data_IF_696073360971
#
_entry.id   IF_696073360971
#
_cell.length_a   1.000
_cell.length_b   1.000
_cell.length_c   1.000
_cell.angle_alpha   90.00
_cell.angle_beta   90.00
_cell.angle_gamma   90.00
#
_symmetry.space_group_name_H-M   'P 1'
#
loop_
_entity.id
_entity.type
_entity.pdbx_description
1 polymer ?
#
# COMPACT_ATOMS: atom_id res chain seq x y z
N UNK A 1 -8.73 16.65 19.95
CA UNK A 1 -8.36 15.60 21.11
C UNK A 1 -7.96 14.57 21.49
N UNK A 2 -7.30 13.64 20.66
CA UNK A 2 -6.65 12.77 21.17
C UNK A 2 -5.68 12.54 21.78
N UNK A 3 -4.76 13.32 20.77
CA UNK A 3 -2.86 13.34 21.27
C UNK A 3 -2.56 13.67 22.83
N UNK A 4 -3.61 14.41 23.08
CA UNK A 4 -3.41 14.47 24.97
C UNK A 4 -3.66 13.50 25.53
N UNK A 5 -4.59 13.31 25.66
CA UNK A 5 -5.18 11.69 25.97
C UNK A 5 -4.30 10.65 25.86
N UNK A 6 -3.73 10.42 24.94
CA UNK A 6 -3.21 9.43 24.37
C UNK A 6 -1.00 10.08 25.42
N UNK A 7 -0.88 11.15 25.19
CA UNK A 7 0.28 11.76 26.14
C UNK A 7 0.06 11.60 27.39
N UNK A 8 -0.89 11.87 28.14
CA UNK A 8 -1.06 11.63 29.47
C UNK A 8 -1.54 10.25 29.70
N UNK A 9 -1.47 9.37 29.30
CA UNK A 9 -1.36 8.09 29.33
C UNK A 9 -0.07 7.84 29.20
N UNK A 10 0.89 7.72 28.41
CA UNK A 10 2.11 7.83 28.20
C UNK A 10 3.13 8.24 29.55
N UNK A 11 2.42 9.35 30.09
CA UNK A 11 3.30 9.93 30.90
C UNK A 11 3.13 9.33 32.34
N UNK A 12 2.07 8.74 32.51
CA UNK A 12 1.99 7.96 34.02
C UNK A 12 2.24 6.70 33.93
N UNK A 13 2.49 5.82 32.36
CA UNK A 13 3.19 4.90 32.94
C UNK A 13 4.73 5.37 32.94
N UNK A 14 5.60 6.16 32.87
CA UNK A 14 7.16 6.20 32.97
C UNK A 14 7.56 6.22 34.23
N UNK A 15 6.68 6.22 35.15
CA UNK A 15 6.74 5.96 36.97
C UNK A 15 7.06 4.34 36.98
N UNK A 16 6.30 3.08 36.61
CA UNK A 16 5.88 2.00 36.46
C UNK A 16 7.43 1.37 35.44
N UNK A 17 7.34 2.06 34.81
CA UNK A 17 8.21 1.63 33.76
C UNK A 17 9.87 1.28 34.13
N UNK A 18 9.79 2.74 34.51
CA UNK A 18 11.21 2.83 36.10
C UNK A 18 11.25 1.99 36.51
N UNK A 19 10.54 1.38 37.44
CA UNK A 19 10.52 0.38 38.84
C UNK A 19 10.82 -1.07 37.71
N UNK A 20 9.88 -1.52 36.61
CA UNK A 20 10.06 -2.14 36.26
C UNK A 20 12.01 -2.91 35.13
N UNK A 21 12.17 -1.76 35.40
CA UNK A 21 13.72 -1.78 34.80
C UNK A 21 13.65 -1.72 33.07
N UNK A 22 12.59 -1.47 32.30
CA UNK A 22 12.22 -1.23 31.36
C UNK A 22 12.23 0.47 30.31
N UNK A 23 12.82 1.20 31.22
CA UNK A 23 13.06 2.72 30.35
C UNK A 23 13.83 2.27 29.23
N UNK A 24 14.77 1.72 29.31
CA UNK A 24 16.19 1.79 27.75
C UNK A 24 15.33 1.01 26.76
N UNK A 25 14.59 -0.24 26.94
CA UNK A 25 14.05 -0.73 25.86
C UNK A 25 12.65 0.08 25.36
N UNK A 26 12.02 1.14 26.42
CA UNK A 26 10.90 1.91 25.50
C UNK A 26 11.48 3.29 25.00
N UNK A 27 12.99 3.32 25.37
CA UNK A 27 13.55 4.53 24.63
C UNK A 27 13.74 4.08 23.59
N UNK A 28 14.65 2.90 23.34
CA UNK A 28 15.00 2.18 22.30
C UNK A 28 13.74 1.92 20.89
N UNK A 29 13.04 1.53 21.58
CA UNK A 29 11.51 1.67 21.06
C UNK A 29 10.98 2.82 19.84
N UNK A 30 11.17 4.01 20.80
CA UNK A 30 10.96 5.13 20.21
C UNK A 30 11.34 5.91 19.57
N UNK A 31 12.69 5.49 19.43
CA UNK A 31 13.84 6.14 18.82
C UNK A 31 14.20 5.11 17.28
N UNK A 32 13.38 3.95 17.45
CA UNK A 32 13.48 3.41 16.33
C UNK A 32 11.98 3.58 15.84
N UNK A 33 10.86 3.95 16.05
CA UNK A 33 9.58 4.50 15.79
C UNK A 33 9.90 5.94 14.54
N UNK A 34 11.09 6.80 15.87
CA UNK A 34 11.56 7.97 15.14
C UNK A 34 12.24 8.04 13.86
N UNK A 35 12.80 7.20 13.84
CA UNK A 35 13.67 6.96 12.44
C UNK A 35 12.60 6.56 11.29
N UNK A 36 12.14 5.55 11.68
CA UNK A 36 10.89 4.49 10.72
C UNK A 36 10.11 6.06 9.76
N UNK A 37 9.89 6.91 11.15
CA UNK A 37 8.51 8.24 10.64
C UNK A 37 9.72 8.45 9.72
N UNK A 38 10.94 9.28 10.05
CA UNK A 38 11.50 10.17 9.25
C UNK A 38 12.16 9.30 8.18
N UNK A 39 11.96 8.00 7.90
CA UNK A 39 12.43 7.38 6.45
C UNK A 39 11.45 7.55 5.85
N UNK A 40 10.31 7.14 6.18
CA UNK A 40 8.95 6.89 5.91
C UNK A 40 8.71 8.54 5.08
N UNK A 41 8.40 9.49 5.81
CA UNK A 41 8.42 11.00 5.22
C UNK A 41 9.38 11.37 4.33
N UNK A 42 11.01 10.95 4.27
CA UNK A 42 11.43 11.19 2.78
C UNK A 42 11.33 10.39 2.03
N UNK A 43 10.83 9.16 1.91
CA UNK A 43 10.31 8.18 0.85
C UNK A 43 9.31 8.92 0.63
N UNK A 44 8.26 9.58 0.85
CA UNK A 44 6.82 9.86 0.50
C UNK A 44 7.38 10.97 -0.22
N UNK A 45 8.44 11.59 0.43
CA UNK A 45 8.91 12.81 -0.43
C UNK A 45 9.58 13.02 -1.73
N UNK A 46 10.26 11.78 -1.91
CA UNK A 46 10.86 11.07 -3.21
C UNK A 46 10.03 10.74 -3.92
N UNK A 47 8.68 9.74 -3.27
CA UNK A 47 7.90 8.93 -4.59
C UNK A 47 6.91 10.19 -4.96
N UNK A 48 6.40 11.76 -4.57
CA UNK A 48 6.10 12.54 -4.76
C UNK A 48 6.94 13.12 -6.24
N UNK A 49 7.90 14.11 -6.10
CA UNK A 49 8.96 14.05 -6.58
C UNK A 49 8.85 13.11 -8.08
N UNK A 50 9.02 11.57 -7.77
CA UNK A 50 9.20 10.68 -8.86
C UNK A 50 7.80 10.87 -9.93
N UNK A 51 6.54 10.84 -8.74
CA UNK A 51 4.89 11.01 -9.88
C UNK A 51 4.75 12.15 -10.63
N UNK A 52 5.82 12.88 -10.36
CA UNK A 52 5.48 14.69 -10.65
C UNK A 52 6.26 14.43 -11.71
N UNK A 53 7.40 13.68 -11.97
CA UNK A 53 8.29 13.57 -13.15
C UNK A 53 7.71 12.28 -14.37
N UNK A 54 7.59 11.51 -13.56
CA UNK A 54 6.64 10.20 -14.65
C UNK A 54 5.53 10.92 -15.19
N UNK A 55 5.68 10.48 -16.66
CA UNK A 55 4.65 10.49 -17.37
C UNK A 55 3.72 9.54 -17.59
N UNK A 56 2.48 9.63 -17.82
CA UNK A 56 1.24 8.61 -17.48
C UNK A 56 1.20 7.63 -19.14
N UNK A 57 1.35 7.12 -19.21
CA UNK A 57 1.40 5.98 -20.33
C UNK A 57 -0.03 5.36 -20.54
N UNK A 58 -0.72 5.48 -21.63
CA UNK A 58 -2.15 5.55 -21.69
C UNK A 58 -2.55 3.83 -22.12
N UNK A 59 -1.71 2.83 -22.50
CA UNK A 59 -1.81 1.33 -22.52
C UNK A 59 -1.32 0.90 -21.44
N UNK A 60 -0.87 1.46 -20.12
CA UNK A 60 -0.32 0.55 -19.22
C UNK A 60 -1.00 0.59 -17.90
N UNK A 61 -1.86 -0.65 -17.46
CA UNK A 61 -2.40 -0.97 -16.55
C UNK A 61 -1.36 -1.72 -14.90
N UNK A 62 -1.76 -1.35 -14.05
CA UNK A 62 -0.99 -2.31 -13.10
C UNK A 62 -1.87 -2.58 -12.50
N UNK A 63 -1.65 -3.68 -11.60
CA UNK A 63 -2.54 -4.58 -10.54
C UNK A 63 -1.33 -4.89 -9.75
N UNK A 64 -2.38 -4.61 -8.24
CA UNK A 64 -1.91 -4.66 -6.99
C UNK A 64 -2.67 -5.44 -5.68
N UNK A 65 -2.32 -6.54 -5.61
CA UNK A 65 -3.37 -7.51 -4.68
C UNK A 65 -2.98 -7.26 -3.55
N UNK A 66 -3.70 -7.36 -2.05
CA UNK A 66 -3.85 -7.50 -1.18
C UNK A 66 -2.35 -8.46 -0.63
N UNK A 67 -2.70 -10.04 -1.47
CA UNK A 67 -2.06 -11.39 -1.34
C UNK A 67 -0.01 -10.71 -1.91
N UNK A 68 0.10 -10.03 -2.68
CA UNK A 68 1.21 -9.47 -3.37
C UNK A 68 1.36 -10.50 -4.28
N UNK A 69 0.08 -11.51 -4.54
CA UNK A 69 0.23 -12.67 -5.73
C UNK A 69 -0.25 -12.52 -6.52
N UNK A 70 -0.28 -13.51 -7.97
CA UNK A 70 -1.25 -13.15 -8.83
C UNK A 70 -2.49 -13.95 -8.37
N UNK A 71 -3.35 -13.49 -8.02
CA UNK A 71 -4.83 -14.28 -7.02
C UNK A 71 -5.88 -12.72 -7.27
N UNK A 72 -6.85 -13.10 -7.22
CA UNK A 72 -8.62 -12.84 -6.78
C UNK A 72 -9.03 -11.88 -7.70
N UNK A 73 -9.72 -11.09 -7.65
CA UNK A 73 -10.57 -10.48 -8.41
C UNK A 73 -9.87 -9.82 -9.64
N UNK A 74 -8.45 -8.85 -9.49
CA UNK A 74 -7.39 -8.35 -10.10
C UNK A 74 -7.40 -9.79 -11.15
N UNK A 75 -6.97 -10.67 -10.57
CA UNK A 75 -6.85 -11.75 -11.85
C UNK A 75 -7.34 -12.31 -12.81
N UNK A 76 -8.70 -12.18 -12.52
CA UNK A 76 -9.57 -12.60 -13.75
C UNK A 76 -9.78 -11.24 -14.76
N UNK A 77 -9.74 -10.31 -14.24
CA UNK A 77 -9.24 -8.62 -14.76
C UNK A 77 -8.34 -9.08 -15.75
N UNK A 78 -7.43 -9.54 -15.19
CA UNK A 78 -5.83 -9.48 -16.27
C UNK A 78 -5.98 -10.38 -17.14
N UNK A 79 -6.46 -12.17 -16.90
CA UNK A 79 -6.62 -12.92 -17.28
C UNK A 79 -7.87 -12.46 -18.92
N UNK A 80 -8.99 -11.61 -18.96
CA UNK A 80 -10.12 -11.30 -19.42
C UNK A 80 -8.90 -10.58 -20.46
N UNK A 81 -8.49 -9.52 -20.18
CA UNK A 81 -7.87 -8.42 -21.17
C UNK A 81 -6.76 -9.35 -21.67
N UNK A 82 -5.96 -10.15 -21.48
CA UNK A 82 -5.12 -11.10 -22.23
C UNK A 82 -6.01 -11.62 -23.11
N UNK A 83 -7.17 -12.22 -22.88
CA UNK A 83 -7.83 -13.57 -23.89
C UNK A 83 -8.58 -12.28 -25.08
N UNK A 84 -9.23 -11.75 -24.36
CA UNK A 84 -9.55 -10.50 -25.74
C UNK A 84 -8.33 -9.87 -26.56
N UNK A 85 -7.63 -9.79 -26.22
CA UNK A 85 -5.91 -9.27 -26.78
C UNK A 85 -6.03 -7.85 -26.74
N UNK A 86 -6.38 -7.53 -25.65
CA UNK A 86 -6.38 -5.81 -25.36
C UNK A 86 -4.74 -5.51 -25.83
N UNK A 87 -4.50 -4.18 -26.60
CA UNK A 87 -3.38 -3.50 -26.84
C UNK A 87 -2.92 -3.13 -25.54
N UNK A 88 -2.34 -3.38 -24.44
CA UNK A 88 -1.93 -3.09 -23.07
C UNK A 88 -0.93 -3.49 -22.82
N UNK A 89 0.17 -2.83 -22.13
CA UNK A 89 1.42 -3.10 -20.81
C UNK A 89 0.47 -3.43 -19.79
N UNK A 90 0.77 -4.67 -19.01
CA UNK A 90 -0.06 -5.30 -17.96
C UNK A 90 1.67 -5.32 -16.81
N UNK A 91 1.54 -4.61 -16.01
CA UNK A 91 1.97 -4.38 -14.78
C UNK A 91 1.31 -5.29 -13.39
N UNK A 92 2.57 -6.01 -12.90
CA UNK A 92 1.75 -6.93 -11.53
C UNK A 92 2.61 -6.42 -10.61
N UNK A 93 2.33 -6.28 -9.15
CA UNK A 93 2.94 -6.10 -8.05
C UNK A 93 3.22 -7.54 -7.23
N UNK A 94 4.19 -8.22 -7.06
CA UNK A 94 4.23 -9.10 -6.35
C UNK A 94 5.42 -9.15 -5.27
N UNK A 95 5.29 -10.16 -4.47
CA UNK A 95 6.56 -10.28 -3.44
C UNK A 95 7.95 -10.10 -3.62
N UNK A 96 8.13 -11.45 -4.93
CA UNK A 96 9.09 -11.74 -5.50
C UNK A 96 8.97 -12.09 -6.70
N UNK A 97 9.51 -11.17 -7.80
CA UNK A 97 9.51 -11.27 -9.31
C UNK A 97 9.96 -13.36 -9.53
N UNK A 98 11.25 -13.59 -8.96
CA UNK A 98 11.74 -15.24 -9.07
C UNK A 98 10.21 -15.82 -8.27
N UNK A 99 9.58 -15.92 -8.14
CA UNK A 99 8.43 -16.94 -7.69
C UNK A 99 7.22 -16.69 -8.16
N UNK A 100 6.95 -15.63 -8.58
CA UNK A 100 5.60 -15.29 -9.68
C UNK A 100 5.21 -16.23 -10.68
N UNK A 101 5.24 -17.68 -10.32
CA UNK A 101 5.43 -18.78 -11.75
C UNK A 101 3.89 -18.70 -12.15
N UNK A 102 2.60 -18.24 -11.40
CA UNK A 102 1.35 -18.41 -11.86
C UNK A 102 0.69 -16.98 -13.22
N UNK A 103 2.23 -16.43 -13.12
CA UNK A 103 1.81 -15.02 -13.94
C UNK A 103 2.14 -15.07 -15.20
N UNK A 104 1.59 -15.16 -16.16
CA UNK A 104 1.56 -15.12 -17.54
C UNK A 104 2.50 -15.04 -18.25
N UNK A 105 3.06 -15.97 -18.93
CA UNK A 105 4.49 -15.64 -19.56
C UNK A 105 4.04 -14.86 -20.84
N UNK A 106 4.10 -13.51 -21.26
CA UNK A 106 3.72 -13.10 -22.16
C UNK A 106 4.89 -11.43 -22.60
N UNK A 107 4.98 -11.09 -23.46
CA UNK A 107 5.69 -9.92 -23.63
C UNK A 107 5.04 -8.71 -23.32
N UNK A 108 3.92 -8.69 -23.13
CA UNK A 108 3.69 -7.59 -22.60
C UNK A 108 3.01 -7.49 -20.88
N UNK A 109 3.13 -8.51 -20.09
CA UNK A 109 3.32 -9.10 -18.46
C UNK A 109 4.62 -9.07 -18.15
N UNK A 110 4.37 -8.17 -17.50
CA UNK A 110 5.85 -7.72 -16.60
C UNK A 110 5.42 -7.35 -14.89
N UNK A 111 6.48 -8.27 -14.15
CA UNK A 111 6.45 -9.01 -12.37
C UNK A 111 7.25 -7.47 -12.25
N UNK A 112 6.95 -6.96 -11.20
CA UNK A 112 7.31 -5.84 -10.17
C UNK A 112 7.75 -5.99 -9.01
N UNK A 113 8.38 -6.05 -7.75
CA UNK A 113 8.88 -6.51 -7.02
C UNK A 113 7.80 -5.35 -5.74
N UNK A 114 6.79 -5.50 -5.12
CA UNK A 114 6.14 -4.56 -4.24
C UNK A 114 7.04 -3.55 -3.57
N UNK A 115 6.57 -2.41 -3.38
CA UNK A 115 7.30 -1.51 -2.80
C UNK A 115 8.97 -1.23 -3.85
N UNK A 116 9.40 -1.49 -4.16
CA UNK A 116 10.66 -1.35 -5.19
C UNK A 116 10.91 0.33 -6.03
N UNK A 117 11.61 0.46 -6.40
CA UNK A 117 11.26 1.42 -7.15
C UNK A 117 10.79 1.62 -8.38
N UNK A 118 11.16 0.48 -9.06
CA UNK A 118 10.65 -0.08 -10.34
C UNK A 118 8.56 0.15 -10.12
N UNK A 119 8.66 -0.75 -8.58
CA UNK A 119 7.34 -0.65 -8.95
C UNK A 119 6.21 0.55 -8.56
N UNK A 120 7.28 1.51 -8.15
CA UNK A 120 6.86 2.75 -8.08
C UNK A 120 6.33 3.78 -9.00
N UNK A 121 7.66 3.22 -10.39
CA UNK A 121 7.49 4.01 -11.43
C UNK A 121 6.44 3.20 -12.03
N UNK A 122 6.24 2.08 -12.36
CA UNK A 122 5.25 1.51 -13.11
C UNK A 122 3.65 2.07 -12.40
N UNK A 123 3.56 2.09 -10.78
CA UNK A 123 2.14 2.49 -11.01
C UNK A 123 2.30 3.53 -10.81
N UNK A 124 2.41 4.65 -10.97
CA UNK A 124 3.10 6.58 -11.13
C UNK A 124 2.77 6.55 -13.03
N UNK A 125 3.17 5.45 -13.23
CA UNK A 125 3.06 5.80 -15.12
C UNK A 125 1.77 4.98 -15.44
N UNK A 126 1.12 3.90 -14.94
CA UNK A 126 -0.47 3.51 -15.28
C UNK A 126 -1.34 4.27 -15.47
N UNK A 127 -2.01 3.98 -16.63
CA UNK A 127 -3.00 5.20 -16.56
C UNK A 127 -4.41 4.01 -15.87
N UNK A 128 -3.97 3.25 -15.78
CA UNK A 128 -4.90 2.39 -14.90
C UNK A 128 -4.78 1.72 -13.95
N UNK A 129 -4.80 2.12 -12.34
CA UNK A 129 -4.59 0.74 -11.20
C UNK A 129 -5.37 -0.26 -10.76
N UNK A 130 -5.63 -1.19 -10.97
CA UNK A 130 -6.35 -2.32 -10.60
C UNK A 130 -5.92 -2.98 -9.07
N UNK A 131 -6.62 -2.61 -8.18
CA UNK A 131 -6.73 -3.07 -6.89
C UNK A 131 -7.47 -4.06 -5.71
N UNK A 132 -7.36 -4.54 -5.23
CA UNK A 132 -8.44 -5.46 -4.52
C UNK A 132 -8.29 -5.35 -3.06
N UNK A 133 -7.34 -4.18 -2.89
CA UNK A 133 -7.31 -3.41 -1.10
C UNK A 133 -7.09 -2.06 -1.52
N UNK A 134 -6.77 -1.17 -0.12
CA UNK A 134 -6.29 0.08 -0.12
C UNK A 134 -4.79 0.26 -0.82
N UNK A 135 -5.18 1.24 -1.78
CA UNK A 135 -3.61 1.66 -2.65
C UNK A 135 -2.64 2.28 -1.72
N UNK A 136 -3.14 2.88 -0.59
CA UNK A 136 -2.30 3.79 0.08
C UNK A 136 -3.49 3.91 1.51
N UNK A 137 -2.44 4.52 2.25
CA UNK A 137 -2.92 4.79 3.77
C UNK A 137 -2.39 6.18 4.01
N UNK A 138 -2.40 6.55 5.43
CA UNK A 138 -1.45 7.33 6.34
C UNK A 138 -0.26 7.24 6.57
N UNK A 139 0.16 5.62 6.45
CA UNK A 139 1.12 5.82 6.55
C UNK A 139 2.31 5.38 5.79
N UNK A 140 1.57 4.93 4.67
CA UNK A 140 1.83 4.55 3.34
C UNK A 140 0.85 5.59 2.54
N UNK A 141 1.19 6.95 2.19
CA UNK A 141 1.00 7.02 1.46
C UNK A 141 1.01 7.51 0.12
N UNK A 142 0.03 7.21 -1.25
CA UNK A 142 0.24 7.08 -2.80
C UNK A 142 0.39 7.93 -3.31
N UNK A 143 0.19 8.60 -4.02
CA UNK A 143 0.55 9.65 -4.94
C UNK A 143 -0.12 9.29 -6.29
N UNK A 144 -1.51 9.73 -6.41
CA UNK A 144 -2.13 9.21 -7.54
C UNK A 144 -2.72 10.81 -8.48
N UNK A 145 -2.11 10.48 -9.80
CA UNK A 145 -2.61 11.72 -10.66
C UNK A 145 -3.69 11.85 -11.16
N UNK A 146 -4.31 12.87 -11.60
CA UNK A 146 -5.97 13.25 -12.60
C UNK A 146 -5.88 12.49 -13.67
N UNK A 147 -4.81 11.94 -14.29
CA UNK A 147 -4.99 11.60 -15.27
C UNK A 147 -4.84 10.00 -15.30
N UNK A 148 -5.11 9.29 -13.96
CA UNK A 148 -4.95 7.95 -13.70
C UNK A 148 -6.14 7.84 -13.39
N UNK A 149 -6.41 6.04 -13.36
CA UNK A 149 -8.03 5.82 -12.94
C UNK A 149 -7.70 4.46 -11.93
N UNK A 150 -7.90 4.30 -10.86
CA UNK A 150 -7.68 3.69 -9.88
C UNK A 150 -9.08 2.55 -9.68
N UNK A 151 -8.90 1.65 -9.84
CA UNK A 151 -10.32 0.23 -10.00
C UNK A 151 -9.86 -0.45 -8.52
N UNK A 152 -10.84 -0.56 -7.34
CA UNK A 152 -10.93 -1.18 -5.99
C UNK A 152 -12.01 -1.95 -6.58
N UNK A 153 -11.45 -3.30 -6.39
CA UNK A 153 -12.33 -4.24 -6.08
C UNK A 153 -13.39 -5.11 -4.65
N UNK A 154 -12.30 -5.01 -4.31
CA UNK A 154 -12.16 -4.81 -2.50
C UNK A 154 -11.69 -6.52 -2.41
N UNK A 155 -11.21 -6.91 -1.58
CA UNK A 155 -11.14 -8.57 -0.83
C UNK A 155 -12.36 -8.96 0.25
N UNK A 156 -13.22 -10.17 -0.02
CA UNK A 156 -14.30 -10.54 0.80
C UNK A 156 -15.49 -9.80 0.40
N UNK A 157 -16.67 -11.08 0.42
CA UNK A 157 -17.71 -11.15 -0.51
C UNK A 157 -18.57 -10.69 0.61
N UNK A 158 -18.58 -10.72 2.42
CA UNK A 158 -19.86 -11.04 3.13
C UNK A 158 -19.74 -10.22 4.48
N UNK A 159 -19.30 -9.02 4.63
CA UNK A 159 -19.12 -8.50 4.90
C UNK A 159 -19.48 -8.57 6.69
N UNK A 160 -18.81 -9.61 7.04
CA UNK A 160 -18.71 -10.62 8.23
C UNK A 160 -18.51 -9.50 9.80
N UNK A 161 -17.28 -8.74 9.03
CA UNK A 161 -16.90 -7.97 10.61
C UNK A 161 -16.39 -6.31 10.16
N UNK A 162 -17.33 -5.62 10.75
CA UNK A 162 -17.74 -3.91 10.65
C UNK A 162 -15.89 -3.54 10.34
N UNK A 163 -16.13 -2.55 9.29
CA UNK A 163 -15.02 -2.13 8.82
C UNK A 163 -15.25 -0.19 8.55
N UNK A 164 -15.59 -0.14 9.87
CA UNK A 164 -15.82 1.78 10.10
C UNK A 164 -15.14 1.57 11.09
N UNK A 165 -15.28 3.47 11.20
CA UNK A 165 -14.69 3.58 12.45
C UNK A 165 -15.20 3.51 13.84
N UNK A 166 -16.34 3.50 13.49
CA UNK A 166 -16.77 3.56 15.16
C UNK A 166 -16.51 2.04 15.97
N UNK A 167 -16.21 0.84 14.84
CA UNK A 167 -16.35 -0.31 15.55
C UNK A 167 -14.63 -0.88 15.37
N UNK A 168 -13.35 -0.09 14.23
CA UNK A 168 -11.98 -0.68 14.18
C UNK A 168 -11.54 -0.27 15.46
N UNK A 169 -11.03 -1.01 16.91
CA UNK A 169 -10.24 -0.13 17.59
C UNK A 169 -8.80 -0.15 17.13
N UNK A 170 -8.09 -0.86 16.54
CA UNK A 170 -6.80 -0.55 15.56
C UNK A 170 -6.20 0.42 15.09
N UNK A 171 -5.83 -0.07 13.98
CA UNK A 171 -5.59 0.85 13.00
C UNK A 171 -6.27 1.56 12.20
N UNK A 172 -6.94 2.95 12.85
CA UNK A 172 -7.64 3.75 11.88
C UNK A 172 -7.38 4.41 10.35
N UNK A 173 -6.10 4.53 10.33
CA UNK A 173 -5.96 5.12 8.76
C UNK A 173 -6.67 3.99 7.98
N UNK A 174 -7.10 2.74 8.03
CA UNK A 174 -7.26 1.67 6.77
C UNK A 174 -8.75 2.03 6.74
N UNK A 175 -10.00 2.09 7.79
CA UNK A 175 -11.46 2.53 7.60
C UNK A 175 -11.22 4.38 6.86
N UNK A 176 -10.13 5.08 7.59
CA UNK A 176 -10.09 6.31 7.02
C UNK A 176 -10.22 6.37 5.78
N UNK A 177 -8.63 5.75 5.35
CA UNK A 177 -8.80 5.72 3.49
C UNK A 177 -9.87 4.67 2.51
N UNK A 178 -10.76 3.58 3.33
CA UNK A 178 -11.31 2.83 2.58
C UNK A 178 -13.04 3.93 2.30
N UNK A 179 -12.60 4.94 2.37
CA UNK A 179 -14.09 6.48 2.39
C UNK A 179 -13.59 6.99 1.18
#
# INVERSE_FOLDING_TARGET
MPVFKVFKRKLKRVGPVMVEGGLINRTQVATKQAKQWVDRTIGYEARRILSRKQKIRPKQVMFITFQHEYACNPRYICEALLREGADVDIYWAVEDPLFARDLPDRANVHAVKINSYEYFEAAMSSRVIVINSLLGDKFYPFPVKKGQVVIETWHGSLGIKRFDLAHYNTNVSWPEAAK
#
